data_IF_617583547423
#
_entry.id   IF_617583547423
#
_cell.length_a   1.000
_cell.length_b   1.000
_cell.length_c   1.000
_cell.angle_alpha   90.00
_cell.angle_beta   90.00
_cell.angle_gamma   90.00
#
_symmetry.space_group_name_H-M   'P 1'
#
loop_
_entity.id
_entity.type
_entity.pdbx_description
1 polymer ?
#
# COMPACT_ATOMS: atom_id res chain seq x y z
N UNK A 1 -12.76 13.00 -1.58
CA UNK A 1 -15.08 13.19 -0.84
C UNK A 1 -14.91 11.71 -0.69
N UNK A 2 -16.02 11.79 0.47
CA UNK A 2 -16.48 10.85 1.26
C UNK A 2 -17.83 10.58 -0.08
N UNK A 3 -18.05 9.70 -0.42
CA UNK A 3 -18.97 8.93 -1.88
C UNK A 3 -19.77 8.04 -1.27
N UNK A 4 -19.81 7.57 -0.05
CA UNK A 4 -21.16 6.34 0.34
C UNK A 4 -20.43 5.69 1.85
N UNK A 5 -21.25 5.36 2.79
CA UNK A 5 -21.07 4.91 4.03
C UNK A 5 -21.70 3.92 3.72
N UNK A 6 -21.38 3.13 4.49
CA UNK A 6 -21.64 1.47 5.32
C UNK A 6 -21.21 0.43 4.09
N UNK A 7 -21.70 -0.38 3.73
CA UNK A 7 -21.44 -2.10 3.28
C UNK A 7 -20.63 -2.58 3.84
N UNK A 8 -20.05 -3.97 3.38
CA UNK A 8 -19.21 -4.32 4.03
C UNK A 8 -17.85 -4.28 3.64
N UNK A 9 -16.74 -4.64 4.06
CA UNK A 9 -14.81 -4.93 3.73
C UNK A 9 -14.83 -6.43 3.13
N UNK A 10 -15.57 -6.87 2.84
CA UNK A 10 -15.58 -8.15 1.57
C UNK A 10 -15.07 -8.25 0.12
N UNK A 11 -13.74 -8.82 -0.07
CA UNK A 11 -12.73 -8.77 -0.74
C UNK A 11 -13.48 -8.66 -2.63
N UNK A 12 -15.11 -8.75 -2.41
CA UNK A 12 -15.55 -8.61 -3.59
C UNK A 12 -16.68 -7.23 -3.80
N UNK A 13 -16.80 -6.75 -2.46
CA UNK A 13 -16.75 -5.17 -2.52
C UNK A 13 -16.13 -4.04 -1.95
N UNK A 14 -14.59 -4.62 -2.09
CA UNK A 14 -13.79 -3.86 -1.94
C UNK A 14 -13.07 -3.82 -3.23
N UNK A 15 -12.90 -4.88 -3.78
CA UNK A 15 -12.36 -5.04 -5.13
C UNK A 15 -13.28 -3.88 -6.38
N UNK A 16 -14.27 -4.41 -5.90
CA UNK A 16 -15.48 -3.32 -6.82
C UNK A 16 -15.61 -1.58 -6.48
N UNK A 17 -15.12 -1.60 -5.34
CA UNK A 17 -14.74 0.16 -5.21
C UNK A 17 -13.72 0.61 -5.61
N UNK A 18 -13.02 -0.73 -5.85
CA UNK A 18 -11.47 0.14 -6.41
C UNK A 18 -11.39 0.20 -7.90
N UNK A 19 -12.22 -0.64 -8.39
CA UNK A 19 -12.75 -0.66 -10.22
C UNK A 19 -13.27 0.70 -10.30
N UNK A 20 -14.02 1.59 -9.19
CA UNK A 20 -14.72 2.44 -9.41
C UNK A 20 -14.08 3.92 -8.81
N UNK A 21 -12.81 3.41 -8.64
CA UNK A 21 -11.44 4.77 -8.31
C UNK A 21 -12.24 4.97 -6.70
N UNK A 22 -12.50 4.21 -5.59
CA UNK A 22 -12.85 4.35 -4.54
C UNK A 22 -12.00 3.49 -3.40
N UNK A 23 -11.68 3.83 -2.19
CA UNK A 23 -11.15 2.93 -1.42
C UNK A 23 -11.70 2.93 0.10
N UNK A 24 -11.89 2.41 0.89
CA UNK A 24 -12.36 2.14 2.21
C UNK A 24 -11.76 2.66 2.81
N UNK A 25 -12.15 3.74 3.94
CA UNK A 25 -11.67 4.27 4.93
C UNK A 25 -12.66 4.63 6.45
N UNK A 26 -12.71 4.37 7.76
CA UNK A 26 -13.74 4.45 8.17
C UNK A 26 -13.87 5.93 8.41
N UNK A 27 -15.10 6.35 9.09
CA UNK A 27 -15.66 7.52 9.28
C UNK A 27 -15.86 7.99 10.67
N UNK A 28 -15.44 7.28 11.20
CA UNK A 28 -15.26 7.59 12.87
C UNK A 28 -13.25 7.74 13.34
N UNK A 29 -13.61 7.92 14.63
CA UNK A 29 -11.90 8.10 15.27
C UNK A 29 -11.43 6.95 14.79
N UNK A 30 -9.79 7.36 14.48
CA UNK A 30 -8.89 6.54 13.96
C UNK A 30 -9.05 5.12 13.08
N UNK A 31 -10.05 5.90 11.89
CA UNK A 31 -10.76 5.08 11.28
C UNK A 31 -11.97 3.99 11.82
N UNK A 32 -12.26 4.34 12.36
CA UNK A 32 -13.49 3.25 13.19
C UNK A 32 -14.89 3.55 12.68
N UNK A 33 -15.57 2.86 12.82
CA UNK A 33 -17.00 2.63 11.72
C UNK A 33 -17.83 3.90 12.19
N UNK A 34 -18.58 4.19 11.17
CA UNK A 34 -18.83 2.91 10.31
C UNK A 34 -17.99 3.40 8.93
N UNK A 35 -17.88 1.64 7.99
CA UNK A 35 -17.31 2.48 6.53
C UNK A 35 -17.55 3.46 5.66
N UNK A 36 -16.48 4.26 5.55
CA UNK A 36 -17.00 4.98 4.67
C UNK A 36 -15.80 4.86 3.32
N UNK A 37 -16.70 5.32 2.19
CA UNK A 37 -16.21 4.76 0.68
C UNK A 37 -15.61 6.53 -0.24
N UNK A 38 -14.33 6.38 0.14
CA UNK A 38 -13.36 7.94 -0.42
C UNK A 38 -13.29 7.38 -1.65
N UNK A 39 -13.54 8.96 -2.12
CA UNK A 39 -12.51 9.15 -3.77
C UNK A 39 -11.93 10.77 -3.54
N UNK A 40 -10.48 10.57 -4.37
CA UNK A 40 -9.81 11.91 -4.23
C UNK A 40 -10.21 12.65 -5.09
N UNK A 41 -10.18 13.83 -5.10
CA UNK A 41 -10.55 14.69 -6.52
C UNK A 41 -9.28 15.13 -7.30
N UNK A 42 -7.88 14.61 -6.78
CA UNK A 42 -6.80 13.99 -7.39
C UNK A 42 -6.12 13.58 -6.56
N UNK A 43 -5.34 12.71 -7.96
CA UNK A 43 -4.80 11.44 -7.49
C UNK A 43 -3.52 11.65 -7.80
N UNK A 44 -2.39 11.63 -6.62
CA UNK A 44 -1.43 11.20 -6.73
C UNK A 44 -0.59 10.15 -7.63
N UNK A 45 -0.29 10.27 -8.64
CA UNK A 45 0.30 8.87 -9.31
C UNK A 45 1.75 9.07 -9.91
N UNK A 46 2.42 7.87 -9.65
CA UNK A 46 3.61 7.62 -10.28
C UNK A 46 3.91 7.00 -11.14
N UNK A 47 4.22 7.37 -12.27
CA UNK A 47 4.63 6.43 -13.60
C UNK A 47 6.15 5.62 -13.67
N UNK A 48 5.76 4.11 -13.57
CA UNK A 48 7.43 3.98 -13.96
C UNK A 48 8.75 4.79 -14.76
N UNK A 49 9.71 4.30 -14.51
CA UNK A 49 10.72 5.86 -14.42
C UNK A 49 10.40 6.95 -13.98
N UNK A 50 9.00 7.49 -13.30
CA UNK A 50 9.15 8.63 -12.50
C UNK A 50 10.12 8.89 -11.69
N UNK A 51 10.66 8.19 -10.71
CA UNK A 51 11.31 8.02 -9.43
C UNK A 51 12.59 8.21 -9.64
N UNK A 52 12.86 9.41 -9.01
CA UNK A 52 14.55 10.50 -8.59
C UNK A 52 15.07 9.66 -7.89
N UNK A 53 16.06 8.75 -8.22
CA UNK A 53 17.11 8.22 -7.55
C UNK A 53 18.12 9.04 -7.31
N UNK A 54 18.42 9.58 -5.78
CA UNK A 54 19.21 9.85 -5.28
C UNK A 54 20.81 9.42 -4.83
N UNK A 55 21.54 10.10 -4.74
CA UNK A 55 23.02 8.83 -4.21
C UNK A 55 22.64 8.53 -2.85
N UNK A 56 22.15 8.79 -1.93
CA UNK A 56 22.04 8.27 -0.29
C UNK A 56 20.68 7.57 -1.07
N UNK A 57 19.96 7.59 -0.96
CA UNK A 57 18.82 6.64 -1.74
C UNK A 57 19.30 5.20 -2.34
N UNK A 58 20.21 5.31 -3.09
CA UNK A 58 21.11 4.07 -3.94
C UNK A 58 21.92 3.56 -2.76
N UNK A 59 22.83 3.87 -1.92
CA UNK A 59 23.81 3.60 -0.84
C UNK A 59 22.48 2.81 0.44
N UNK A 60 21.10 3.06 0.45
CA UNK A 60 20.31 2.74 1.30
C UNK A 60 19.89 1.16 0.47
N UNK A 61 19.35 1.39 -0.89
CA UNK A 61 19.17 0.47 -1.46
C UNK A 61 20.23 -0.86 -1.55
N UNK A 62 21.45 -0.33 -1.75
CA UNK A 62 22.68 -2.06 -1.51
C UNK A 62 22.56 -2.30 0.29
N UNK A 63 22.39 -1.87 1.06
CA UNK A 63 22.07 -2.20 2.52
C UNK A 63 20.92 -3.24 3.20
N UNK A 64 20.13 -2.94 2.23
CA UNK A 64 18.66 -3.54 2.80
C UNK A 64 18.15 -4.50 1.60
N UNK A 65 17.86 -5.43 2.19
CA UNK A 65 17.58 -6.79 1.19
C UNK A 65 15.56 -6.35 0.93
N UNK A 66 15.54 -6.34 0.06
CA UNK A 66 14.11 -6.49 -0.54
C UNK A 66 13.39 -7.70 -0.75
N UNK A 67 11.72 -7.77 -0.06
CA UNK A 67 11.08 -9.12 -0.74
C UNK A 67 9.58 -8.65 -1.24
N UNK A 68 9.22 -10.01 -1.61
CA UNK A 68 7.93 -9.44 -2.09
C UNK A 68 6.94 -10.72 -1.61
N UNK A 69 5.35 -10.55 -0.83
CA UNK A 69 4.72 -10.77 0.07
C UNK A 69 5.53 -12.06 1.12
N UNK A 70 6.36 -11.44 1.16
CA UNK A 70 7.29 -12.82 2.59
C UNK A 70 6.51 -12.41 3.70
N UNK A 71 6.11 -11.31 4.09
CA UNK A 71 5.32 -10.90 5.51
C UNK A 71 4.34 -9.69 5.54
N UNK A 72 3.46 -10.28 4.53
CA UNK A 72 2.35 -9.06 4.36
C UNK A 72 1.48 -8.76 6.13
N UNK A 73 1.17 -9.47 6.40
CA UNK A 73 0.20 -9.12 7.76
C UNK A 73 1.51 -8.48 8.91
N UNK A 74 2.73 -8.40 8.85
CA UNK A 74 4.15 -7.90 9.45
C UNK A 74 3.79 -6.35 9.17
N UNK A 75 3.69 -6.07 7.64
CA UNK A 75 4.15 -5.02 6.87
C UNK A 75 2.40 -4.39 7.00
N UNK A 76 1.04 -5.06 6.99
CA UNK A 76 0.14 -4.16 7.50
C UNK A 76 0.03 -3.67 9.14
N UNK A 77 -0.01 -4.81 10.08
CA UNK A 77 0.31 -4.61 11.47
C UNK A 77 1.06 -3.40 11.44
N UNK A 78 2.46 -3.62 10.86
CA UNK A 78 3.21 -1.92 11.22
C UNK A 78 2.74 -0.80 10.87
N UNK A 79 2.24 -0.51 9.84
CA UNK A 79 1.03 0.27 8.99
C UNK A 79 0.14 0.50 10.09
N UNK A 80 -0.48 -0.39 10.68
CA UNK A 80 -1.38 0.16 11.53
C UNK A 80 -1.38 0.24 12.66
N UNK A 81 -0.54 1.11 13.30
CA UNK A 81 0.42 1.60 14.53
C UNK A 81 -0.41 3.05 15.31
N UNK A 82 -1.04 2.36 15.63
CA UNK A 82 -2.14 4.15 16.54
C UNK A 82 -1.21 4.81 17.08
N UNK A 83 -0.32 4.86 17.34
CA UNK A 83 0.45 6.03 17.51
C UNK A 83 0.98 6.70 16.28
N UNK A 84 0.74 6.25 15.46
CA UNK A 84 1.00 7.01 13.69
C UNK A 84 0.60 8.19 13.81
N UNK A 85 0.80 9.77 13.23
CA UNK A 85 -0.52 10.67 12.74
C UNK A 85 -1.08 9.68 11.64
N UNK A 86 -2.56 10.02 11.71
CA UNK A 86 -3.58 9.85 10.50
C UNK A 86 -4.19 8.06 10.52
N UNK A 87 -3.65 7.64 11.72
CA UNK A 87 -3.76 6.18 11.48
C UNK A 87 -5.13 6.21 11.51
N UNK A 88 -5.69 4.81 10.50
CA UNK A 88 -7.02 4.64 9.89
C UNK A 88 -7.18 3.25 10.00
N UNK A 89 -6.05 2.18 9.66
CA UNK A 89 -6.01 1.10 9.81
C UNK A 89 -6.54 0.04 10.76
N UNK A 90 -8.21 -0.23 10.73
CA UNK A 90 -8.66 -0.78 12.18
C UNK A 90 -8.36 -2.34 11.83
N UNK A 91 -8.82 -3.40 13.29
CA UNK A 91 -8.15 -4.59 12.78
C UNK A 91 -9.42 -5.02 11.22
N UNK A 92 -10.74 -4.55 11.29
CA UNK A 92 -11.39 -5.15 9.78
C UNK A 92 -10.57 -5.08 8.89
N UNK A 93 -9.88 -3.86 9.08
CA UNK A 93 -9.72 -3.15 7.38
C UNK A 93 -8.33 -4.18 7.60
N UNK A 94 -7.39 -4.55 8.48
CA UNK A 94 -6.53 -5.81 8.58
C UNK A 94 -7.03 -7.03 7.78
N UNK A 95 -8.24 -7.55 8.60
CA UNK A 95 -8.70 -9.09 7.96
C UNK A 95 -9.11 -9.07 6.37
N UNK A 96 -9.87 -7.67 6.15
CA UNK A 96 -10.14 -7.23 4.88
C UNK A 96 -8.55 -7.31 3.57
N UNK A 97 -7.79 -6.62 3.88
CA UNK A 97 -6.26 -6.66 3.00
C UNK A 97 -5.67 -8.10 3.33
N UNK A 98 -6.38 -8.63 4.51
CA UNK A 98 -5.50 -9.99 4.78
C UNK A 98 -5.89 -11.10 3.54
N UNK A 99 -7.29 -11.21 3.46
CA UNK A 99 -8.10 -11.53 2.72
C UNK A 99 -7.91 -11.50 1.88
N UNK A 100 -7.70 -10.52 1.21
CA UNK A 100 -7.26 -10.15 -0.67
C UNK A 100 -6.05 -10.56 -0.61
N UNK A 101 -5.05 -10.44 0.26
CA UNK A 101 -3.62 -11.11 -0.16
C UNK A 101 -3.71 -12.76 -0.64
N UNK A 102 -4.64 -13.29 0.19
CA UNK A 102 -5.02 -14.73 0.02
C UNK A 102 -5.52 -14.90 -1.33
N UNK A 103 -6.51 -14.28 -1.75
CA UNK A 103 -6.64 -13.98 -2.84
C UNK A 103 -6.07 -13.87 -3.98
N UNK A 104 -4.68 -13.00 -3.73
CA UNK A 104 -3.79 -12.70 -4.76
C UNK A 104 -4.15 -11.14 -5.03
N UNK A 105 -4.92 -10.41 -4.56
CA UNK A 105 -5.30 -9.02 -4.91
C UNK A 105 -4.34 -7.77 -4.18
N UNK A 106 -3.79 -7.90 -2.78
CA UNK A 106 -3.51 -7.22 -2.27
C UNK A 106 -1.75 -8.13 -1.97
N UNK A 107 -1.00 -7.04 -2.00
CA UNK A 107 0.69 -7.42 -2.11
C UNK A 107 0.71 -6.79 -1.52
N UNK A 108 2.58 -6.49 -0.77
CA UNK A 108 3.69 -5.91 -0.24
C UNK A 108 4.85 -6.09 -0.56
N UNK A 109 5.31 -4.93 -0.26
CA UNK A 109 6.99 -4.90 -0.66
C UNK A 109 7.70 -4.80 0.53
N UNK A 110 8.68 -5.50 1.17
CA UNK A 110 9.79 -5.42 2.64
C UNK A 110 11.29 -5.32 2.27
N UNK A 111 11.41 -4.16 3.49
CA UNK A 111 12.80 -4.17 3.34
C UNK A 111 13.29 -4.61 4.75
N UNK A 112 14.58 -5.38 4.38
CA UNK A 112 14.89 -5.99 5.78
C UNK A 112 16.48 -5.19 5.89
N UNK A 113 16.93 -4.92 7.28
CA UNK A 113 18.27 -5.48 8.01
C UNK A 113 18.60 -6.43 8.15
N UNK A 114 19.40 -7.07 7.77
CA UNK A 114 19.25 -8.50 8.29
C UNK A 114 18.37 -9.17 8.29
N UNK A 115 17.89 -9.70 9.48
CA UNK A 115 16.71 -10.93 9.39
C UNK A 115 15.44 -9.92 9.95
N UNK A 116 15.78 -8.79 10.06
CA UNK A 116 14.10 -7.49 10.61
C UNK A 116 13.76 -6.80 9.94
N UNK A 117 12.77 -6.80 9.46
CA UNK A 117 11.72 -6.12 8.75
C UNK A 117 11.59 -4.28 9.70
N UNK A 118 12.38 -3.47 8.55
CA UNK A 118 12.65 -2.08 8.74
C UNK A 118 11.77 -1.33 7.84
N UNK A 119 11.68 -2.04 7.01
CA UNK A 119 10.37 -1.26 6.33
C UNK A 119 9.25 -1.95 5.47
N UNK A 120 8.04 -1.68 4.89
CA UNK A 120 7.34 -1.87 3.87
C UNK A 120 6.46 -0.88 3.60
N UNK A 121 5.81 -1.43 2.50
CA UNK A 121 4.70 -0.90 1.75
C UNK A 121 3.73 -2.26 1.86
N UNK A 122 2.33 -1.89 1.39
CA UNK A 122 1.53 -2.76 0.90
C UNK A 122 0.21 -1.90 -0.11
N UNK A 123 -0.46 -2.51 -0.50
CA UNK A 123 -1.51 -2.30 -2.01
C UNK A 123 -2.49 -3.23 -2.39
N UNK A 124 -3.37 -3.30 -3.39
CA UNK A 124 -4.15 -3.81 -4.02
C UNK A 124 -3.45 -3.45 -5.52
N UNK A 125 -3.77 -4.74 -6.03
CA UNK A 125 -3.50 -5.04 -7.71
C UNK A 125 -4.38 -5.08 -8.38
N UNK A 126 -5.21 -4.05 -9.24
CA UNK A 126 -6.62 -4.24 -9.83
C UNK A 126 -6.40 -4.17 -11.42
N UNK A 127 -6.05 -5.08 -12.20
CA UNK A 127 -6.04 -4.82 -14.00
C UNK A 127 -4.31 -4.18 -13.79
N UNK A 128 -3.73 -2.92 -14.00
CA UNK A 128 -2.72 -1.79 -14.47
C UNK A 128 -2.26 -1.04 -13.59
N UNK A 129 -3.17 -1.05 -12.87
CA UNK A 129 -3.24 -0.28 -11.36
C UNK A 129 -2.76 -0.95 -10.03
N UNK A 130 -1.89 -0.03 -9.99
CA UNK A 130 -1.76 -0.78 -8.13
C UNK A 130 -1.65 0.09 -7.34
N UNK A 131 -2.91 0.09 -6.33
CA UNK A 131 -3.36 1.21 -5.18
C UNK A 131 -2.68 0.95 -3.76
N UNK A 132 -1.74 2.09 -4.16
CA UNK A 132 -0.48 1.88 -2.54
C UNK A 132 -1.82 2.49 -1.51
N UNK A 133 -1.50 1.55 -0.29
CA UNK A 133 -2.57 2.27 0.88
C UNK A 133 -2.06 2.49 2.26
N UNK A 134 -0.54 2.03 2.28
CA UNK A 134 0.09 2.56 3.53
C UNK A 134 1.71 1.84 3.12
N UNK A 135 2.40 2.74 3.83
CA UNK A 135 3.97 2.48 4.09
C UNK A 135 4.07 2.90 5.47
N UNK A 136 5.51 1.77 5.71
CA UNK A 136 6.60 2.62 7.15
C UNK A 136 7.74 2.30 6.53
N UNK A 137 8.10 3.38 7.89
CA UNK A 137 10.19 2.66 7.88
C UNK A 137 10.16 2.54 9.68
N UNK A 138 11.09 1.84 9.92
CA UNK A 138 11.97 1.66 11.00
C UNK A 138 13.94 2.65 10.58
N UNK A 139 13.79 2.29 9.84
CA UNK A 139 15.10 3.13 9.50
C UNK A 139 15.17 3.93 8.27
N UNK A 140 15.91 4.54 8.10
CA UNK A 140 15.76 5.93 7.06
C UNK A 140 16.40 5.16 5.76
N UNK A 141 15.27 5.79 4.81
CA UNK A 141 14.78 5.55 3.29
C UNK A 141 14.32 4.23 3.16
N UNK A 142 13.71 3.30 4.17
CA UNK A 142 13.78 2.12 3.74
C UNK A 142 12.06 1.90 3.39
N UNK A 143 11.24 2.56 3.72
CA UNK A 143 10.31 2.88 2.81
C UNK A 143 10.43 3.39 1.60
N UNK A 144 11.42 3.97 1.07
CA UNK A 144 11.32 4.70 -0.49
C UNK A 144 12.09 3.68 -0.78
N UNK A 145 13.39 2.61 -0.48
CA UNK A 145 13.52 1.33 -0.51
C UNK A 145 12.69 0.79 -1.82
N UNK A 146 11.01 -0.11 -0.46
CA UNK A 146 10.35 -0.35 -1.12
C UNK A 146 9.91 -0.22 -2.25
N UNK A 147 9.56 1.35 -2.21
CA UNK A 147 8.90 2.21 -3.59
C UNK A 147 9.97 1.64 -5.03
N UNK A 148 10.58 2.21 -4.75
CA UNK A 148 11.84 1.97 -5.50
C UNK A 148 11.41 0.58 -5.99
N UNK A 149 11.81 -0.60 -5.57
CA UNK A 149 11.40 -2.01 -5.80
C UNK A 149 9.70 -1.73 -6.40
N UNK A 150 8.66 -1.36 -5.82
CA UNK A 150 7.64 -1.71 -6.56
C UNK A 150 7.65 -1.04 -7.84
N UNK A 151 8.10 -0.16 -7.84
CA UNK A 151 8.34 0.71 -9.52
C UNK A 151 9.05 -0.33 -10.48
N UNK A 152 10.23 -0.41 -10.18
CA UNK A 152 11.04 -1.23 -10.85
C UNK A 152 10.04 -2.67 -11.16
N UNK A 153 9.16 -3.44 -9.81
CA UNK A 153 8.49 -4.58 -10.46
C UNK A 153 7.30 -4.56 -11.84
N UNK A 154 6.80 -2.87 -10.89
CA UNK A 154 5.88 -2.53 -12.30
C UNK A 154 6.34 -2.17 -13.59
N UNK A 155 7.46 -2.02 -14.07
CA UNK A 155 8.51 -1.45 -14.86
C UNK A 155 8.90 -2.96 -16.08
N UNK A 156 7.95 -3.58 -16.00
CA UNK A 156 7.93 -4.71 -17.28
C UNK A 156 7.70 -4.43 -18.31
N UNK A 157 7.32 -5.41 -19.54
CA UNK A 157 6.55 -5.19 -21.11
C UNK A 157 5.42 -4.72 -20.96
N UNK A 158 4.50 -4.64 -19.74
CA UNK A 158 3.00 -3.92 -19.64
C UNK A 158 3.61 -2.51 -18.90
N UNK A 159 4.28 -2.09 -19.10
CA UNK A 159 4.82 -0.09 -18.27
C UNK A 159 3.70 0.70 -18.44
N UNK A 160 3.70 0.15 -19.73
CA UNK A 160 2.77 1.90 -20.72
C UNK A 160 1.42 1.83 -20.07
N UNK A 161 1.05 0.24 -19.62
CA UNK A 161 -0.72 -0.07 -18.71
C UNK A 161 -0.58 -0.16 -17.45
N UNK A 162 0.75 0.37 -16.54
CA UNK A 162 0.64 0.26 -15.27
C UNK A 162 0.35 1.45 -14.87
N UNK A 163 -0.22 1.65 -14.00
CA UNK A 163 0.01 3.05 -12.68
C UNK A 163 0.14 3.27 -11.01
N UNK A 164 1.08 3.41 -10.85
CA UNK A 164 1.16 3.18 -9.19
C UNK A 164 0.22 4.70 -8.56
N UNK A 165 -0.51 4.02 -7.83
CA UNK A 165 -1.55 5.16 -7.27
C UNK A 165 -1.24 5.17 -6.02
N UNK A 166 -0.56 6.49 -5.20
CA UNK A 166 -0.19 6.96 -4.48
C UNK A 166 -0.69 8.04 -2.94
N UNK A 167 -1.82 8.11 -3.88
CA UNK A 167 -2.83 9.21 -2.79
C UNK A 167 -2.79 10.21 -2.68
#
# INVERSE_FOLDING_TARGET
DLVAIGADLRPGTVLEAYRHGLFPMGVGDLGGPPVGWWRPEERGVLLPGALRMTRSLRRSCRRLRVSVDLAFDDVVAACADPDRPGAWITDDVRLSYGALHLLGWAHSVEAWRDDRLVGGLYGVSVGGLFAGESMFHRERDASKVTLLALVDLLNDRYADRRLLDVQ
#
